data_IF_286192893728
#
_entry.id   IF_286192893728
#
_cell.length_a   1.000
_cell.length_b   1.000
_cell.length_c   1.000
_cell.angle_alpha   90.00
_cell.angle_beta   90.00
_cell.angle_gamma   90.00
#
_symmetry.space_group_name_H-M   'P 1'
#
loop_
_entity.id
_entity.type
_entity.pdbx_description
1 polymer ?
#
# COMPACT_ATOMS: atom_id res chain seq x y z
N UNK A 1 -7.95 22.47 -1.46
CA UNK A 1 -8.73 21.42 -2.21
C UNK A 1 -8.34 20.28 -1.99
N UNK A 2 -8.82 19.18 -2.17
CA UNK A 2 -8.18 17.84 -1.61
C UNK A 2 -8.80 17.27 -2.89
N UNK A 3 -7.73 16.90 -3.43
CA UNK A 3 -7.87 15.81 -4.98
C UNK A 3 -7.67 14.10 -4.53
N UNK A 4 -8.77 13.56 -4.95
CA UNK A 4 -9.23 12.47 -5.08
C UNK A 4 -8.14 11.27 -5.99
N UNK A 5 -7.49 10.37 -5.57
CA UNK A 5 -6.85 9.83 -6.20
C UNK A 5 -8.20 8.73 -7.15
N UNK A 6 -8.30 8.80 -8.25
CA UNK A 6 -8.88 7.94 -9.28
C UNK A 6 -8.57 6.85 -9.53
N UNK A 7 -8.71 5.83 -9.45
CA UNK A 7 -8.49 4.15 -10.36
C UNK A 7 -6.96 4.18 -10.96
N UNK A 8 -7.49 5.20 -11.97
CA UNK A 8 -6.45 5.22 -13.28
C UNK A 8 -5.07 5.73 -12.62
N UNK A 9 -5.49 6.78 -11.55
CA UNK A 9 -3.89 8.01 -10.65
C UNK A 9 -3.22 6.30 -10.28
N UNK A 10 -4.34 6.06 -9.29
CA UNK A 10 -3.41 5.07 -8.54
C UNK A 10 -2.75 3.72 -9.03
N UNK A 11 -3.06 3.26 -10.35
CA UNK A 11 -3.13 2.30 -11.16
C UNK A 11 -1.25 3.04 -11.52
N UNK A 12 -1.51 4.27 -12.34
CA UNK A 12 -0.39 4.62 -12.94
C UNK A 12 0.94 5.13 -12.14
N UNK A 13 0.53 5.49 -10.60
CA UNK A 13 1.79 5.76 -9.62
C UNK A 13 1.96 4.68 -9.20
N UNK A 14 1.41 3.31 -8.92
CA UNK A 14 1.84 2.14 -8.55
C UNK A 14 2.26 1.36 -9.70
N UNK A 15 2.80 2.18 -10.99
CA UNK A 15 3.86 0.84 -12.45
C UNK A 15 2.50 -0.06 -12.72
N UNK A 16 1.27 0.11 -13.26
CA UNK A 16 0.44 -1.01 -13.48
C UNK A 16 -0.28 -0.35 -14.85
N UNK A 17 -0.23 -1.32 -15.58
CA UNK A 17 -0.90 -1.30 -16.36
C UNK A 17 -2.37 -1.04 -16.66
N UNK A 18 -3.46 -0.61 -17.51
CA UNK A 18 -4.41 0.08 -17.38
C UNK A 18 -5.25 -0.96 -17.90
N UNK A 19 -6.30 -1.97 -17.52
CA UNK A 19 -6.75 -2.61 -18.30
C UNK A 19 -8.38 -2.39 -17.18
N UNK A 20 -9.89 -3.53 -17.93
CA UNK A 20 -10.53 -3.17 -17.27
C UNK A 20 -10.90 -3.83 -16.12
N UNK A 21 -10.20 -5.33 -16.07
CA UNK A 21 -9.75 -5.75 -14.46
C UNK A 21 -8.90 -5.10 -13.30
N UNK A 22 -8.12 -4.25 -14.08
CA UNK A 22 -6.65 -3.47 -13.08
C UNK A 22 -7.66 -1.98 -12.73
N UNK A 23 -8.95 -1.69 -13.36
CA UNK A 23 -9.45 -0.22 -13.18
C UNK A 23 -10.67 -1.14 -12.74
N UNK A 24 -11.14 -2.24 -12.33
CA UNK A 24 -12.29 -2.83 -11.40
C UNK A 24 -11.89 -2.78 -10.02
N UNK A 25 -10.80 -3.29 -9.97
CA UNK A 25 -9.63 -3.91 -8.75
C UNK A 25 -9.22 -2.54 -7.95
N UNK A 26 -8.64 -1.89 -8.79
CA UNK A 26 -8.56 -0.62 -8.00
C UNK A 26 -9.66 -0.06 -7.56
N UNK A 27 -10.75 0.50 -7.98
CA UNK A 27 -12.45 1.09 -7.64
C UNK A 27 -12.82 0.23 -6.16
N UNK A 28 -12.73 -1.19 -6.17
CA UNK A 28 -13.07 -1.89 -5.06
C UNK A 28 -11.85 -1.76 -4.28
N UNK A 29 -10.63 -1.69 -4.57
CA UNK A 29 -9.80 -1.59 -3.08
C UNK A 29 -10.21 0.09 -2.60
N UNK A 30 -10.34 0.78 -3.53
CA UNK A 30 -10.70 2.34 -3.20
C UNK A 30 -11.57 2.79 -2.19
N UNK A 31 -13.28 1.65 -2.75
CA UNK A 31 -14.44 1.52 -2.15
C UNK A 31 -13.89 0.93 -0.98
N UNK A 32 -13.63 -0.04 -0.26
CA UNK A 32 -13.09 -1.03 0.55
C UNK A 32 -12.48 -0.31 1.78
N UNK A 33 -11.62 0.11 1.68
CA UNK A 33 -10.59 1.10 2.23
C UNK A 33 -10.82 2.31 2.97
N UNK A 34 -11.18 1.82 4.08
CA UNK A 34 -11.79 2.98 4.76
C UNK A 34 -11.34 4.47 4.70
N UNK A 35 -11.86 5.79 4.43
CA UNK A 35 -11.40 6.79 4.26
C UNK A 35 -9.86 7.10 3.51
N UNK A 36 -10.22 6.43 2.08
CA UNK A 36 -8.99 6.56 1.63
C UNK A 36 -8.50 7.44 1.14
N UNK A 37 -9.21 8.26 0.23
CA UNK A 37 -8.70 9.45 -0.30
C UNK A 37 -7.97 10.22 0.79
N UNK A 38 -8.03 10.55 2.61
CA UNK A 38 -7.84 11.39 3.32
C UNK A 38 -6.10 10.96 3.49
N UNK A 39 -6.17 10.04 3.06
CA UNK A 39 -4.26 9.79 2.91
C UNK A 39 -3.43 8.85 2.15
N UNK A 40 -4.34 8.98 0.83
CA UNK A 40 -3.77 8.13 -0.52
C UNK A 40 -2.52 8.84 -1.09
N UNK A 41 -2.33 9.74 -1.11
CA UNK A 41 -0.71 10.89 -1.48
C UNK A 41 -0.30 10.15 -0.37
N UNK A 42 -0.03 9.81 0.86
CA UNK A 42 0.78 9.20 1.74
C UNK A 42 1.15 7.60 1.11
N UNK A 43 0.03 6.78 0.98
CA UNK A 43 0.87 5.70 0.17
C UNK A 43 1.81 5.77 -0.85
N UNK A 44 1.33 7.13 -1.87
CA UNK A 44 2.09 6.99 -3.12
C UNK A 44 3.83 7.44 -2.38
N UNK A 45 3.64 8.10 -1.73
CA UNK A 45 5.18 8.94 -0.84
C UNK A 45 5.23 7.78 -0.05
N UNK A 46 4.72 6.15 0.81
CA UNK A 46 5.55 5.28 1.00
C UNK A 46 5.75 4.59 0.22
N UNK A 47 5.17 4.48 -1.01
CA UNK A 47 5.85 3.47 -1.92
C UNK A 47 7.20 3.97 -2.47
N UNK A 48 7.12 5.15 -2.92
CA UNK A 48 8.40 5.82 -3.16
C UNK A 48 9.81 5.44 -2.37
N UNK A 49 9.42 5.83 -1.02
CA UNK A 49 10.10 5.55 0.03
C UNK A 49 10.71 4.05 0.24
N UNK A 50 9.79 2.97 -0.18
CA UNK A 50 10.02 1.46 0.10
C UNK A 50 11.06 0.77 -1.05
N UNK A 51 11.09 1.76 -2.05
CA UNK A 51 11.76 1.52 -3.36
C UNK A 51 13.01 1.09 -2.46
N UNK A 52 13.75 1.93 -1.72
CA UNK A 52 15.04 1.42 -1.23
C UNK A 52 15.17 0.29 -0.23
N UNK A 53 14.30 -0.35 0.45
CA UNK A 53 14.31 -1.46 1.06
C UNK A 53 13.65 -2.76 -0.05
N UNK A 54 14.14 -2.34 -1.64
CA UNK A 54 12.79 -3.56 -2.38
C UNK A 54 11.83 -3.93 -2.10
N UNK A 55 11.19 -2.91 -1.01
CA UNK A 55 9.36 -2.94 -1.26
C UNK A 55 8.85 -1.88 -2.13
N UNK A 56 7.15 -2.63 -2.05
CA UNK A 56 6.45 -1.95 -2.66
C UNK A 56 5.07 -1.65 -2.26
N UNK A 57 4.19 -0.77 -2.87
CA UNK A 57 2.56 -1.40 -2.76
C UNK A 57 1.99 -1.76 -3.85
N UNK A 58 0.82 -2.81 -3.45
CA UNK A 58 1.02 -3.41 -4.84
C UNK A 58 -0.82 -3.81 -4.56
N UNK A 59 -1.40 -4.11 -5.33
CA UNK A 59 -3.01 -4.58 -5.75
C UNK A 59 -2.51 -5.80 -5.26
N UNK A 60 -3.66 -6.28 -3.82
CA UNK A 60 -3.87 -7.28 -3.42
C UNK A 60 -4.81 -8.25 -4.26
N UNK A 61 -4.38 -9.59 -4.82
CA UNK A 61 -5.04 -11.09 -5.37
C UNK A 61 -6.03 -11.52 -4.56
N UNK A 62 -5.58 -11.07 -3.54
CA UNK A 62 -6.06 -11.99 -2.31
C UNK A 62 -7.79 -11.50 -1.77
N UNK A 63 -7.82 -9.79 -1.66
CA UNK A 63 -8.10 -9.29 -0.63
C UNK A 63 -9.03 -7.76 -1.91
N UNK A 64 -9.75 -7.19 -1.04
CA UNK A 64 -10.08 -5.78 -1.44
C UNK A 64 -9.37 -4.81 -1.26
N UNK A 65 -7.94 -4.94 -0.89
CA UNK A 65 -7.14 -4.04 -0.62
C UNK A 65 -6.07 -3.83 -0.78
N UNK A 66 -5.05 -2.66 -0.57
CA UNK A 66 -3.91 -2.50 -0.78
C UNK A 66 -2.96 -3.53 -0.09
N UNK A 67 -2.07 -3.93 -0.40
CA UNK A 67 -0.49 -4.63 0.53
C UNK A 67 0.40 -4.07 0.25
N UNK A 68 1.31 -3.47 1.37
CA UNK A 68 2.82 -3.44 1.51
C UNK A 68 3.53 -4.27 1.82
N UNK A 69 4.43 -5.20 0.76
CA UNK A 69 5.27 -6.08 0.58
C UNK A 69 6.69 -5.79 0.18
N UNK A 70 7.20 -6.81 1.01
CA UNK A 70 9.03 -6.31 0.89
C UNK A 70 9.52 -7.96 0.25
N UNK A 71 10.64 -8.29 -0.27
CA UNK A 71 11.17 -9.17 -0.77
C UNK A 71 11.45 -10.17 0.22
N UNK A 72 11.08 -11.70 0.46
CA UNK A 72 11.22 -12.26 1.58
C UNK A 72 12.69 -12.50 1.70
N UNK A 73 13.29 -12.50 0.70
CA UNK A 73 14.97 -13.13 0.43
C UNK A 73 15.82 -12.08 0.67
N UNK A 74 15.57 -10.64 1.04
CA UNK A 74 16.03 -9.34 1.93
C UNK A 74 17.17 -9.85 2.68
N UNK A 75 18.23 -9.27 3.34
CA UNK A 75 19.06 -9.41 4.90
C UNK A 75 18.10 -9.09 5.80
N UNK A 76 18.00 -9.33 7.31
CA UNK A 76 17.13 -9.37 7.92
C UNK A 76 17.28 -8.24 8.78
N UNK A 77 18.34 -7.18 8.14
CA UNK A 77 18.83 -5.82 8.61
C UNK A 77 17.27 -5.06 7.91
N UNK A 78 17.16 -5.08 6.48
CA UNK A 78 16.71 -4.38 5.74
C UNK A 78 14.69 -4.96 5.74
N UNK A 79 14.56 -6.20 6.13
CA UNK A 79 13.38 -6.73 6.79
C UNK A 79 13.07 -5.99 7.78
N UNK A 80 14.32 -5.55 8.91
CA UNK A 80 13.73 -4.70 10.23
C UNK A 80 13.59 -3.05 9.73
N UNK A 81 14.17 -2.45 8.97
CA UNK A 81 13.99 -1.11 8.46
C UNK A 81 12.78 -1.10 7.94
N UNK A 82 12.35 -2.22 6.95
CA UNK A 82 11.31 -2.05 6.43
C UNK A 82 9.62 -2.21 7.35
N UNK A 83 9.79 -2.83 8.73
CA UNK A 83 8.87 -3.18 9.50
C UNK A 83 9.03 -1.83 9.97
N UNK A 84 9.73 -1.33 10.43
CA UNK A 84 9.94 -0.12 11.60
C UNK A 84 9.26 0.90 10.74
N UNK A 85 9.27 1.34 9.28
CA UNK A 85 9.15 2.10 8.46
C UNK A 85 7.54 2.08 8.32
N UNK A 86 7.20 0.44 7.68
CA UNK A 86 5.65 0.63 8.02
C UNK A 86 4.93 0.88 9.19
N UNK A 87 5.63 0.48 9.98
CA UNK A 87 4.73 0.92 11.85
C UNK A 87 4.96 2.61 11.88
N UNK A 88 6.30 3.20 11.28
CA UNK A 88 5.77 4.39 11.45
C UNK A 88 5.05 5.44 10.83
N UNK A 89 4.82 5.07 9.65
CA UNK A 89 4.03 5.23 8.69
C UNK A 89 2.37 5.61 9.05
N UNK A 90 2.21 3.87 9.99
CA UNK A 90 0.86 3.89 10.39
C UNK A 90 0.39 5.09 11.54
N UNK A 91 1.66 4.65 12.23
CA UNK A 91 1.16 5.49 13.32
C UNK A 91 1.17 6.90 13.16
N UNK A 92 1.89 7.55 12.09
CA UNK A 92 2.04 8.99 11.94
C UNK A 92 0.37 9.52 10.83
N UNK A 93 0.16 8.32 9.96
CA UNK A 93 -1.19 8.93 9.33
C UNK A 93 -2.34 7.99 10.05
N UNK A 94 -2.17 7.14 11.10
CA UNK A 94 -3.39 6.67 11.96
C UNK A 94 -3.50 6.15 10.71
N UNK A 95 -3.84 5.37 9.77
CA UNK A 95 -3.88 4.18 9.18
C UNK A 95 -3.75 2.35 9.94
N UNK A 96 -4.91 1.94 9.64
CA UNK A 96 -4.39 0.19 10.23
C UNK A 96 -4.29 -0.19 9.35
N UNK A 97 -2.99 -1.30 9.56
CA UNK A 97 -2.45 -1.77 9.06
C UNK A 97 -2.25 -3.31 9.36
N UNK A 98 -2.75 -4.35 8.43
CA UNK A 98 -2.66 -5.99 8.95
C UNK A 98 -1.05 -6.55 8.71
N UNK A 99 -0.69 -6.84 9.58
CA UNK A 99 0.32 -7.70 9.18
C UNK A 99 0.02 -9.42 9.28
N UNK A 100 0.61 -9.97 7.88
CA UNK A 100 0.36 -11.40 7.30
C UNK A 100 1.59 -12.25 8.54
N UNK A 101 0.71 -13.67 8.57
CA UNK A 101 2.01 -14.31 9.43
C UNK A 101 2.73 -14.80 8.61
N UNK A 102 4.36 -15.06 9.12
CA UNK A 102 5.54 -15.13 8.63
C UNK A 102 5.54 -14.85 7.25
N UNK A 103 4.47 -13.78 6.92
CA UNK A 103 5.61 -12.71 5.66
C UNK A 103 5.30 -11.45 5.48
N UNK A 104 6.55 -10.92 4.98
CA UNK A 104 6.90 -9.51 5.53
C UNK A 104 5.89 -8.50 4.35
N UNK A 105 4.42 -9.05 4.36
CA UNK A 105 2.99 -8.26 3.67
C UNK A 105 2.25 -7.99 4.73
N UNK A 106 1.96 -6.10 4.85
CA UNK A 106 1.14 -6.09 5.61
C UNK A 106 -0.39 -5.30 4.16
N UNK A 107 -1.92 -5.51 5.24
CA UNK A 107 -2.53 -5.03 4.36
C UNK A 107 -3.05 -3.60 4.70
N UNK A 108 -3.25 -3.11 3.76
CA UNK A 108 -4.15 -1.34 4.51
C UNK A 108 -5.15 -1.54 4.43
N UNK A 109 -5.95 -1.32 5.64
CA UNK A 109 -7.32 -1.59 6.19
C UNK A 109 -8.07 0.28 6.14
N UNK A 110 -7.68 0.99 6.16
CA UNK A 110 -7.83 2.27 6.38
C UNK A 110 -7.01 2.75 7.37
N UNK A 111 -8.53 4.11 7.79
CA UNK A 111 -8.21 4.80 8.76
C UNK A 111 -8.56 4.53 10.42
N UNK A 112 -7.80 4.77 11.29
CA UNK A 112 -8.22 3.73 12.65
C UNK A 112 -9.56 5.09 13.43
#
# INVERSE_FOLDING_TARGET
MQLDISPEVLLSQLGYAKSDSSLKQAEKIINSTKDFNKFSKHIISLNDHLKKMNAYVALSNSTEFLKIKCDDNDADEILEEFHEEVANWSSKYNVEVKKLDKKPVYYILGTI
#
